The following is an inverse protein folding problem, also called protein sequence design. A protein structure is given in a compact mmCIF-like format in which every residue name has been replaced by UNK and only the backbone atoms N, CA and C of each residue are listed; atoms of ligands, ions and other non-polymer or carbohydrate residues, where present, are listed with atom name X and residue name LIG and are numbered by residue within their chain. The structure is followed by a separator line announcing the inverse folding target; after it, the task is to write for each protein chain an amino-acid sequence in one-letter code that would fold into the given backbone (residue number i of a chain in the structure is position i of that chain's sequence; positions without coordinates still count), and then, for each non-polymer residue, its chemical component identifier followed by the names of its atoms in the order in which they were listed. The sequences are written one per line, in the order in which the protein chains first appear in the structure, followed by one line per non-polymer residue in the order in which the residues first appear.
data_IF_164945624248
#
_entry.id   IF_164945624248
#
_cell.length_a   1.000
_cell.length_b   1.000
_cell.length_c   1.000
_cell.angle_alpha   90.00
_cell.angle_beta   90.00
_cell.angle_gamma   90.00
#
_symmetry.space_group_name_H-M   'P 1'
#
loop_
_entity.id
_entity.type
_entity.pdbx_description
1 polymer ?
#
# COMPACT_ATOMS: atom_id res chain seq x y z
N UNK A 1 12.93 -21.75 -18.59
CA UNK A 1 12.24 -21.33 -17.20
C UNK A 1 11.94 -20.01 -16.67
N UNK A 2 10.70 -19.45 -16.82
CA UNK A 2 10.50 -18.28 -16.80
C UNK A 2 11.23 -17.80 -15.39
N UNK A 3 12.01 -16.71 -14.95
CA UNK A 3 12.55 -16.53 -13.71
C UNK A 3 11.18 -15.80 -13.04
N UNK A 4 10.82 -16.29 -12.05
CA UNK A 4 9.64 -15.62 -11.27
C UNK A 4 10.07 -14.94 -10.33
N UNK A 5 11.48 -14.61 -9.81
CA UNK A 5 12.16 -14.01 -8.77
C UNK A 5 12.21 -12.76 -8.88
N UNK A 6 11.85 -11.74 -7.84
CA UNK A 6 11.56 -10.51 -8.29
C UNK A 6 13.04 -10.10 -7.17
N UNK A 7 13.58 -8.53 -8.14
CA UNK A 7 14.59 -7.67 -7.45
C UNK A 7 13.54 -6.49 -7.46
N UNK A 8 13.39 -6.21 -6.41
CA UNK A 8 12.88 -4.70 -5.48
C UNK A 8 13.89 -3.83 -4.79
N UNK A 9 13.73 -2.76 -4.81
CA UNK A 9 14.19 -1.67 -4.08
C UNK A 9 13.14 -0.69 -3.66
N UNK A 10 13.03 -0.33 -2.18
CA UNK A 10 12.19 0.38 -1.57
C UNK A 10 13.31 1.55 -1.18
N UNK A 11 13.12 3.02 -1.71
CA UNK A 11 13.55 4.21 -1.53
C UNK A 11 12.68 4.88 -0.92
N UNK A 12 13.05 5.48 0.53
CA UNK A 12 12.52 6.14 1.29
C UNK A 12 12.43 7.69 1.60
N UNK A 13 11.68 8.43 1.65
CA UNK A 13 12.42 10.04 1.77
C UNK A 13 12.49 10.33 3.26
N UNK A 14 13.49 10.53 3.81
CA UNK A 14 13.86 11.00 5.31
C UNK A 14 14.11 11.96 5.30
N UNK A 15 13.40 13.30 4.56
CA UNK A 15 13.42 14.65 4.64
C UNK A 15 12.58 15.38 6.00
N UNK A 16 13.02 16.07 6.66
CA UNK A 16 12.20 17.03 7.79
C UNK A 16 10.99 17.31 7.56
N UNK A 17 10.36 17.16 6.56
CA UNK A 17 8.96 17.23 6.25
C UNK A 17 7.99 15.98 6.44
N UNK A 18 8.74 14.57 6.28
CA UNK A 18 8.18 13.64 6.71
C UNK A 18 7.56 13.76 8.20
N UNK A 19 9.26 13.89 9.21
CA UNK A 19 8.63 14.06 10.82
C UNK A 19 8.37 15.08 11.34
N UNK A 20 8.16 16.16 10.02
CA UNK A 20 7.41 17.04 10.26
C UNK A 20 5.36 17.03 10.20
N UNK A 21 5.42 16.20 9.63
CA UNK A 21 3.99 16.11 8.77
C UNK A 21 3.44 14.85 10.01
N UNK A 22 4.61 13.97 10.42
CA UNK A 22 4.20 12.61 11.48
C UNK A 22 3.95 11.72 10.69
N UNK A 23 4.97 11.57 9.54
CA UNK A 23 4.77 10.38 8.41
C UNK A 23 5.71 9.60 8.38
N UNK A 24 6.36 9.25 9.94
CA UNK A 24 7.82 9.07 10.09
C UNK A 24 7.98 7.75 10.29
N UNK A 25 7.29 7.80 11.57
CA UNK A 25 5.99 6.18 12.32
C UNK A 25 5.87 5.31 11.64
N UNK A 26 5.05 5.59 10.87
CA UNK A 26 4.14 4.56 10.12
C UNK A 26 5.31 4.19 8.63
N UNK A 27 5.57 5.40 8.44
CA UNK A 27 6.57 4.97 7.42
C UNK A 27 7.45 3.65 7.54
N UNK A 28 7.96 3.68 9.30
CA UNK A 28 8.89 2.58 9.30
C UNK A 28 8.11 1.84 9.79
N UNK A 29 7.02 1.78 10.19
CA UNK A 29 6.27 0.26 10.36
C UNK A 29 5.55 -0.22 9.09
N UNK A 30 5.53 0.24 8.34
CA UNK A 30 4.99 -0.65 6.96
C UNK A 30 5.97 -0.68 5.68
N UNK A 31 7.09 -0.43 5.99
CA UNK A 31 8.09 -0.23 5.24
C UNK A 31 8.86 -1.62 5.97
N UNK A 32 8.29 -2.39 7.17
CA UNK A 32 9.65 -3.09 7.95
C UNK A 32 8.49 -4.52 7.32
N UNK A 33 7.35 -4.20 7.61
CA UNK A 33 6.10 -5.32 6.99
C UNK A 33 6.22 -5.15 5.59
N UNK A 34 6.27 -4.41 4.97
CA UNK A 34 6.62 -5.07 3.35
C UNK A 34 7.75 -5.79 2.96
N UNK A 35 8.99 -5.32 3.44
CA UNK A 35 10.68 -6.02 3.21
C UNK A 35 10.45 -7.76 4.14
N UNK A 36 9.37 -7.55 5.27
CA UNK A 36 8.57 -9.10 5.63
C UNK A 36 7.67 -10.08 5.23
N UNK A 37 7.13 -9.66 4.19
CA UNK A 37 6.55 -9.67 3.49
C UNK A 37 7.19 -10.57 2.15
N UNK A 38 8.03 -10.38 1.69
CA UNK A 38 8.84 -10.79 0.82
C UNK A 38 9.43 -12.54 0.12
N UNK A 39 9.15 -12.97 -0.72
CA UNK A 39 9.79 -13.94 -0.91
C UNK A 39 10.73 -14.77 -0.79
N UNK A 40 10.61 -16.08 -0.60
CA UNK A 40 12.07 -16.52 -0.68
C UNK A 40 12.49 -16.67 -2.03
N UNK A 41 13.95 -16.17 -2.38
CA UNK A 41 14.54 -16.26 -4.02
C UNK A 41 14.45 -14.65 -4.67
N UNK A 42 13.18 -13.58 -3.95
CA UNK A 42 13.85 -12.60 -4.25
C UNK A 42 14.94 -12.00 -3.91
N UNK A 43 14.97 -10.79 -4.08
CA UNK A 43 16.24 -9.57 -3.89
C UNK A 43 15.42 -8.63 -3.09
N UNK A 44 15.91 -8.17 -2.23
CA UNK A 44 15.60 -6.98 -1.60
C UNK A 44 16.58 -5.81 -1.23
N UNK A 45 16.16 -4.54 -1.43
CA UNK A 45 17.16 -3.47 -1.32
C UNK A 45 16.18 -2.64 -0.48
N UNK A 46 17.34 -1.34 0.23
CA UNK A 46 16.74 -0.27 0.92
C UNK A 46 17.79 0.95 0.84
N UNK A 47 16.70 2.19 0.31
CA UNK A 47 17.80 2.97 0.11
C UNK A 47 16.95 4.33 0.76
N UNK A 48 17.38 5.06 1.13
CA UNK A 48 17.30 6.35 2.02
C UNK A 48 17.40 7.87 1.08
N UNK A 49 16.53 8.90 1.02
CA UNK A 49 17.45 9.89 0.21
C UNK A 49 16.63 11.21 1.33
N UNK A 50 17.76 12.07 1.23
CA UNK A 50 17.03 13.70 1.66
C UNK A 50 18.03 14.51 0.28
N UNK A 51 19.29 15.11 1.41
CA UNK A 51 19.77 15.48 0.29
C UNK A 51 20.49 15.13 -0.58
N UNK A 52 21.42 13.76 0.08
CA UNK A 52 21.95 12.82 -0.84
C UNK A 52 20.80 11.73 -0.60
N UNK A 53 21.31 10.52 -1.33
CA UNK A 53 21.10 9.16 -1.63
C UNK A 53 22.00 8.03 -0.56
N UNK A 54 21.19 7.35 -0.03
CA UNK A 54 22.19 6.05 0.69
C UNK A 54 21.48 5.41 0.94
N UNK A 55 22.40 4.14 0.90
CA UNK A 55 22.25 2.82 1.13
C UNK A 55 21.46 2.51 2.54
N UNK A 56 20.47 2.08 2.88
CA UNK A 56 20.31 1.28 4.04
C UNK A 56 20.48 0.30 4.53
N UNK A 57 19.89 -0.52 2.92
CA UNK A 57 19.91 -2.03 3.33
C UNK A 57 20.54 -2.66 1.86
N UNK A 58 21.71 -3.40 1.81
CA UNK A 58 21.81 -3.48 0.07
C UNK A 58 20.99 -4.77 -0.59
N UNK A 59 21.35 -4.77 -2.26
CA UNK A 59 20.69 -5.58 -2.62
C UNK A 59 20.77 -7.00 -2.46
N UNK A 60 19.85 -7.87 -1.58
CA UNK A 60 20.20 -8.97 -0.78
C UNK A 60 19.12 -10.20 -1.49
N UNK A 61 19.75 -10.99 -1.46
CA UNK A 61 18.60 -11.97 -1.72
C UNK A 61 18.32 -13.08 -0.66
N UNK A 62 16.99 -13.44 -0.63
CA UNK A 62 16.60 -13.85 0.64
C UNK A 62 16.19 -15.31 0.33
N UNK A 63 17.46 -15.83 0.75
CA UNK A 63 17.84 -17.06 0.49
C UNK A 63 17.37 -18.14 1.68
N UNK A 64 18.43 -19.10 2.13
CA UNK A 64 18.17 -20.31 2.72
C UNK A 64 17.89 -19.89 4.59
N UNK A 65 18.08 -18.85 4.79
CA UNK A 65 17.85 -18.01 5.77
C UNK A 65 16.80 -16.93 5.56
N UNK A 66 15.43 -17.18 5.08
CA UNK A 66 14.46 -16.08 4.74
C UNK A 66 14.40 -15.29 5.85
N UNK A 67 14.08 -15.96 6.88
CA UNK A 67 13.86 -15.17 8.66
C UNK A 67 14.81 -13.98 9.09
N UNK A 68 15.81 -14.59 8.85
CA UNK A 68 17.10 -13.47 9.45
C UNK A 68 17.27 -12.71 7.68
N UNK A 69 17.48 -12.41 6.50
CA UNK A 69 17.48 -11.84 5.54
C UNK A 69 16.39 -10.73 5.84
N UNK A 70 15.16 -11.30 6.30
CA UNK A 70 13.93 -10.36 6.57
C UNK A 70 13.86 -9.45 7.36
N UNK A 71 14.66 -9.71 8.67
CA UNK A 71 14.79 -9.43 9.75
C UNK A 71 16.04 -8.50 9.97
N UNK A 72 16.93 -8.77 9.15
CA UNK A 72 18.09 -7.99 9.04
C UNK A 72 18.03 -6.28 8.17
N UNK A 73 16.70 -6.58 7.12
CA UNK A 73 16.24 -5.63 6.47
C UNK A 73 15.56 -4.89 6.93
N UNK A 74 14.66 -5.07 8.06
CA UNK A 74 13.35 -4.66 8.65
C UNK A 74 14.00 -4.34 10.04
N UNK A 75 15.09 -4.15 10.41
CA UNK A 75 15.96 -3.66 11.34
C UNK A 75 16.68 -2.66 11.00
N UNK A 76 17.27 -2.99 9.71
CA UNK A 76 17.87 -1.46 9.03
C UNK A 76 16.75 -0.88 8.94
N UNK A 77 16.09 -0.70 8.19
CA UNK A 77 14.57 0.17 8.63
C UNK A 77 14.48 0.52 9.90
N UNK A 78 14.49 -0.07 10.38
CA UNK A 78 13.84 0.63 12.22
C UNK A 78 15.13 1.37 12.47
N UNK A 79 16.45 1.08 12.39
CA UNK A 79 17.40 2.02 12.28
C UNK A 79 17.28 3.21 12.12
N UNK A 80 16.24 3.62 10.97
CA UNK A 80 16.39 5.21 10.62
C UNK A 80 15.14 5.77 11.39
N UNK A 81 14.75 5.26 12.51
CA UNK A 81 13.43 5.81 13.08
C UNK A 81 14.06 7.06 13.94
N UNK A 82 13.45 8.13 14.15
CA UNK A 82 13.95 9.23 14.40
C UNK A 82 15.31 10.30 14.19
N UNK A 83 15.60 9.53 12.80
CA UNK A 83 16.58 9.94 11.78
C UNK A 83 15.66 10.87 10.52
N UNK A 84 14.62 11.06 10.67
CA UNK A 84 13.77 11.87 9.58
C UNK A 84 13.89 13.36 9.70
N UNK A 85 15.04 13.72 9.07
CA UNK A 85 15.84 15.07 9.44
C UNK A 85 16.69 15.82 8.53
N UNK A 86 16.43 15.13 7.34
CA UNK A 86 16.74 15.59 5.89
C UNK A 86 16.75 17.07 5.92
N UNK A 87 17.63 17.84 5.29
CA UNK A 87 17.46 19.44 4.97
C UNK A 87 16.60 19.52 3.72
N UNK A 88 16.47 19.01 3.03
CA UNK A 88 16.14 19.21 1.64
C UNK A 88 15.45 17.51 1.09
N UNK A 89 15.02 17.57 -0.09
CA UNK A 89 13.91 16.63 -0.85
C UNK A 89 14.79 16.50 -2.39
N UNK A 90 15.74 15.12 -2.49
CA UNK A 90 16.52 15.31 -3.41
C UNK A 90 15.91 13.55 -4.24
N UNK A 91 14.94 13.93 -5.01
CA UNK A 91 14.17 12.50 -5.13
C UNK A 91 14.64 11.78 -6.74
N UNK A 92 15.57 12.48 -7.93
CA UNK A 92 16.65 12.35 -8.00
C UNK A 92 17.99 11.37 -7.39
N UNK A 93 18.41 11.59 -6.47
CA UNK A 93 19.53 10.80 -6.58
C UNK A 93 18.87 9.73 -5.24
N UNK A 94 17.87 9.42 -4.80
CA UNK A 94 17.04 8.38 -4.85
C UNK A 94 16.79 7.61 -5.58
N UNK A 95 16.15 8.06 -7.14
CA UNK A 95 16.09 7.19 -8.04
C UNK A 95 17.43 6.59 -8.51
N UNK A 96 18.33 7.39 -8.88
CA UNK A 96 19.65 7.06 -9.18
C UNK A 96 20.06 5.64 -8.41
N UNK A 97 20.31 5.88 -7.20
CA UNK A 97 20.90 4.80 -6.51
C UNK A 97 20.10 4.11 -6.32
N UNK A 98 18.70 3.58 -6.51
CA UNK A 98 17.83 2.38 -6.08
C UNK A 98 18.26 1.99 -7.65
N UNK A 99 18.56 2.80 -8.52
CA UNK A 99 18.27 2.22 -10.25
C UNK A 99 19.73 1.18 -10.24
N UNK A 100 20.92 1.95 -9.59
CA UNK A 100 21.93 1.10 -9.37
C UNK A 100 21.82 -0.22 -8.48
N UNK A 101 21.63 0.25 -7.19
CA UNK A 101 21.06 -1.23 -6.81
C UNK A 101 20.75 -3.03 -7.71
N UNK A 102 19.64 -2.16 -8.41
CA UNK A 102 18.57 -2.97 -9.55
C UNK A 102 20.02 -3.32 -10.41
N UNK A 103 20.94 -2.30 -10.57
CA UNK A 103 21.91 -2.46 -11.98
C UNK A 103 21.61 -3.90 -12.93
N UNK A 104 22.85 -4.73 -13.23
CA UNK A 104 22.02 -5.61 -14.37
C UNK A 104 20.96 -6.94 -14.02
N UNK A 105 20.27 -6.39 -13.30
CA UNK A 105 19.67 -7.98 -12.47
C UNK A 105 18.50 -8.29 -13.80
N UNK A 106 17.87 -9.16 -13.76
CA UNK A 106 16.79 -9.13 -14.87
C UNK A 106 15.50 -9.16 -14.35
N UNK A 107 14.96 -8.46 -15.01
CA UNK A 107 13.25 -8.68 -14.55
C UNK A 107 12.72 -10.21 -14.20
N UNK A 108 11.63 -9.81 -13.50
CA UNK A 108 10.84 -8.74 -12.87
C UNK A 108 11.73 -8.33 -11.68
N UNK A 109 11.85 -7.31 -11.87
CA UNK A 109 12.34 -5.80 -11.21
C UNK A 109 11.64 -4.77 -11.06
N UNK A 110 11.52 -3.95 -10.03
CA UNK A 110 10.95 -2.37 -9.58
C UNK A 110 11.44 -1.88 -8.41
N UNK A 111 11.58 -0.56 -8.56
CA UNK A 111 11.62 0.71 -7.44
C UNK A 111 10.23 0.28 -6.90
N UNK A 112 10.07 1.10 -5.37
CA UNK A 112 9.15 1.59 -4.67
C UNK A 112 9.63 3.07 -3.96
N UNK A 113 9.12 4.08 -4.53
CA UNK A 113 9.67 5.60 -4.24
C UNK A 113 8.56 6.12 -3.55
N UNK A 114 8.88 6.25 -2.14
CA UNK A 114 7.76 6.96 -1.25
C UNK A 114 8.15 8.39 -0.80
N UNK A 115 7.42 9.38 -0.90
CA UNK A 115 7.61 10.76 -0.67
C UNK A 115 6.66 11.74 -0.26
N UNK A 116 6.41 12.56 0.86
CA UNK A 116 5.81 13.58 1.11
C UNK A 116 6.07 14.79 0.51
N UNK A 117 7.07 15.15 -0.33
CA UNK A 117 7.57 15.96 -0.48
C UNK A 117 8.12 16.66 -1.93
N UNK A 118 8.43 17.49 -2.10
CA UNK A 118 8.48 18.54 -3.71
C UNK A 118 10.57 18.13 -3.73
N UNK A 119 10.33 17.84 -5.26
CA UNK A 119 12.56 17.65 -5.00
C UNK A 119 12.32 19.44 -5.14
N UNK A 120 12.98 19.47 -4.53
CA UNK A 120 14.06 21.12 -3.81
C UNK A 120 15.25 21.21 -3.93
N UNK A 121 16.51 20.12 -4.00
CA UNK A 121 17.87 19.93 -4.50
C UNK A 121 18.32 18.83 -5.44
N UNK A 122 19.39 19.16 -5.86
CA UNK A 122 19.66 17.68 -6.90
C UNK A 122 19.83 18.23 -8.16
N UNK A 123 20.68 17.66 -8.90
CA UNK A 123 20.31 17.87 -10.58
C UNK A 123 20.98 16.74 -10.59
N UNK A 124 20.85 16.33 -11.50
CA UNK A 124 19.60 16.22 -12.69
C UNK A 124 18.11 16.52 -12.02
N UNK A 125 17.04 16.51 -12.70
CA UNK A 125 15.92 16.44 -12.32
C UNK A 125 14.97 15.73 -12.27
N UNK A 126 13.96 15.00 -11.31
CA UNK A 126 14.04 13.87 -11.88
C UNK A 126 13.34 13.11 -12.92
N UNK A 127 12.76 13.97 -13.42
CA UNK A 127 12.09 12.95 -14.58
C UNK A 127 12.96 12.95 -15.54
N UNK A 128 14.05 13.24 -15.87
CA UNK A 128 15.99 13.69 -16.54
C UNK A 128 16.64 12.09 -15.82
N UNK A 129 16.58 11.61 -15.07
CA UNK A 129 17.16 10.13 -14.63
C UNK A 129 16.68 9.07 -14.79
N UNK A 130 15.49 9.33 -15.33
CA UNK A 130 14.47 7.90 -15.26
C UNK A 130 14.79 6.39 -15.62
N UNK A 131 15.02 5.38 -15.57
CA UNK A 131 15.51 3.85 -15.58
C UNK A 131 14.76 3.96 -17.02
N UNK A 132 14.71 3.42 -18.59
CA UNK A 132 14.35 3.16 -19.50
C UNK A 132 13.20 1.50 -19.18
N UNK A 133 13.67 1.01 -18.32
CA UNK A 133 13.33 -0.76 -18.04
C UNK A 133 12.96 -1.40 -16.38
N UNK A 134 12.87 -0.08 -15.73
CA UNK A 134 12.65 -0.62 -14.55
C UNK A 134 11.40 0.25 -14.29
N UNK A 135 10.20 -0.31 -13.85
CA UNK A 135 9.06 0.46 -13.27
C UNK A 135 9.18 1.14 -11.36
N UNK A 136 8.60 1.92 -11.50
CA UNK A 136 8.87 3.03 -10.62
C UNK A 136 7.46 2.58 -10.06
N UNK A 137 7.14 2.45 -8.93
CA UNK A 137 5.50 2.39 -8.30
C UNK A 137 6.17 3.86 -7.15
N UNK A 138 5.13 4.82 -7.41
CA UNK A 138 5.48 5.95 -6.21
C UNK A 138 4.11 5.79 -4.93
N UNK A 139 4.23 5.82 -4.33
CA UNK A 139 3.59 6.62 -2.83
C UNK A 139 3.62 7.73 -2.96
N UNK A 140 2.45 8.57 -2.94
CA UNK A 140 2.60 10.24 -2.34
C UNK A 140 2.14 10.34 -0.97
N UNK A 141 2.71 10.85 -0.14
CA UNK A 141 1.98 10.84 0.83
C UNK A 141 1.89 12.24 1.99
N UNK A 142 0.17 11.58 2.37
CA UNK A 142 0.05 12.69 2.94
C UNK A 142 -0.61 14.04 1.63
N UNK A 143 -1.34 15.29 2.07
CA UNK A 143 -2.35 15.57 1.46
C UNK A 143 -1.04 17.37 0.38
N UNK A 144 0.20 16.83 0.84
CA UNK A 144 0.98 18.25 0.23
C UNK A 144 1.93 17.24 -0.33
N UNK A 145 2.42 16.02 -0.58
CA UNK A 145 2.71 15.51 -1.90
C UNK A 145 2.90 16.54 -2.93
N UNK A 146 4.21 16.18 -3.53
CA UNK A 146 4.16 16.62 -5.08
C UNK A 146 3.44 14.89 -6.01
N UNK A 147 2.18 15.35 -6.26
CA UNK A 147 1.71 14.12 -6.81
C UNK A 147 1.53 14.16 -8.29
N UNK A 148 2.11 15.69 -8.96
CA UNK A 148 2.19 15.46 -10.21
C UNK A 148 3.11 14.87 -10.67
N UNK A 149 4.72 15.41 -10.24
CA UNK A 149 5.75 14.43 -10.03
C UNK A 149 5.51 13.07 -10.06
N UNK A 150 5.18 12.50 -9.18
CA UNK A 150 5.37 11.30 -8.50
C UNK A 150 4.46 10.28 -9.81
N UNK A 151 3.62 10.58 -10.06
CA UNK A 151 2.19 10.21 -11.17
C UNK A 151 3.17 10.37 -12.81
N UNK A 152 4.36 11.30 -12.76
CA UNK A 152 4.95 11.45 -14.09
C UNK A 152 5.89 10.48 -14.01
N UNK A 153 6.42 10.02 -12.83
CA UNK A 153 7.94 9.21 -12.50
C UNK A 153 6.97 7.84 -12.85
N UNK A 154 5.44 7.40 -12.37
CA UNK A 154 5.34 6.17 -12.37
C UNK A 154 4.53 6.11 -13.91
N UNK A 155 3.89 7.03 -14.68
CA UNK A 155 3.78 6.65 -15.71
C UNK A 155 4.35 6.48 -16.82
N UNK A 156 5.91 7.28 -16.49
CA UNK A 156 6.86 7.09 -17.69
C UNK A 156 7.77 5.76 -17.48
N UNK A 157 7.79 5.08 -16.71
CA UNK A 157 8.85 4.22 -16.26
C UNK A 157 7.65 2.83 -16.30
N UNK A 158 6.19 2.89 -16.28
CA UNK A 158 5.65 2.17 -16.44
C UNK A 158 4.72 1.40 -15.14
N UNK A 159 5.13 2.19 -13.96
CA UNK A 159 5.13 1.74 -12.43
C UNK A 159 3.57 2.36 -12.20
N UNK A 160 3.15 2.38 -11.17
CA UNK A 160 2.26 2.52 -10.63
C UNK A 160 2.09 3.90 -9.46
N UNK A 161 0.70 4.66 -9.63
CA UNK A 161 0.79 5.41 -8.62
C UNK A 161 -0.17 5.21 -7.24
N UNK A 162 0.56 5.77 -5.93
CA UNK A 162 -0.46 5.60 -5.23
C UNK A 162 -0.57 6.75 -4.12
N UNK A 163 -1.67 7.05 -4.27
CA UNK A 163 -2.05 7.88 -3.30
C UNK A 163 -2.12 7.73 -1.72
N UNK A 164 -1.54 7.60 -0.75
CA UNK A 164 -1.27 8.08 0.62
C UNK A 164 -1.68 9.23 1.38
N UNK A 165 -2.64 9.91 0.95
CA UNK A 165 -2.90 11.46 1.57
C UNK A 165 -2.78 11.12 2.99
N UNK A 166 -4.11 9.79 3.64
CA UNK A 166 -4.03 9.50 4.41
C UNK A 166 -2.51 8.53 4.49
N UNK A 167 -1.88 8.79 5.19
CA UNK A 167 -0.66 8.08 5.39
C UNK A 167 -0.38 6.35 6.06
N UNK A 168 -1.73 6.24 6.60
CA UNK A 168 -2.49 4.95 6.42
C UNK A 168 -2.83 4.01 5.47
N UNK A 169 -2.74 4.13 4.18
CA UNK A 169 -2.92 3.84 2.83
C UNK A 169 -2.00 3.68 2.59
N UNK A 170 -0.74 3.42 2.98
CA UNK A 170 0.85 3.02 2.56
C UNK A 170 0.79 1.65 2.48
N UNK A 171 0.10 1.04 3.73
CA UNK A 171 0.53 -0.48 3.82
C UNK A 171 -0.45 -1.34 2.56
N UNK A 172 -2.03 -0.71 2.32
CA UNK A 172 -3.06 -1.01 1.44
C UNK A 172 -2.00 -0.80 0.11
N UNK A 173 -1.30 -0.29 -0.42
CA UNK A 173 -0.87 0.43 -1.55
C UNK A 173 0.65 -0.41 -1.59
N UNK A 174 1.35 -0.71 -0.75
CA UNK A 174 2.21 -1.66 -0.24
C UNK A 174 2.23 -2.87 -0.87
N UNK A 175 1.02 -3.39 0.03
CA UNK A 175 0.32 -4.54 -0.54
C UNK A 175 -0.11 -4.83 -2.37
N UNK A 176 -0.45 -3.84 -2.51
CA UNK A 176 -1.17 -4.10 -4.65
C UNK A 176 0.30 -3.51 -4.82
N UNK A 177 1.36 -3.37 -4.48
CA UNK A 177 2.64 -2.83 -5.42
C UNK A 177 3.43 -4.34 -5.24
N UNK A 178 3.35 -5.14 -4.19
CA UNK A 178 3.91 -6.74 -4.20
C UNK A 178 2.80 -7.47 -5.12
N UNK A 179 1.72 -7.23 -5.42
CA UNK A 179 0.79 -7.99 -5.94
C UNK A 179 1.04 -7.82 -7.93
N UNK A 180 2.02 -6.95 -8.08
CA UNK A 180 3.09 -6.93 -9.15
C UNK A 180 3.97 -8.25 -9.94
N UNK A 181 4.34 -8.28 -8.59
CA UNK A 181 5.49 -9.58 -8.19
C UNK A 181 4.74 -10.58 -9.08
N UNK A 182 5.27 -11.78 -10.35
CA UNK A 182 5.01 -12.70 -10.73
C UNK A 182 4.97 -13.48 -9.69
N UNK A 183 3.55 -14.94 -10.02
CA UNK A 183 2.73 -15.46 -9.17
C UNK A 183 2.95 -15.39 -7.34
N UNK A 184 2.49 -13.37 -7.42
CA UNK A 184 2.18 -13.27 -6.02
C UNK A 184 0.63 -12.36 -6.32
N UNK A 185 -0.47 -13.25 -5.37
CA UNK A 185 -1.86 -13.06 -5.84
C UNK A 185 -2.72 -12.53 -4.70
N UNK A 186 -2.84 -11.00 -4.80
CA UNK A 186 -3.22 -10.36 -3.80
C UNK A 186 -4.74 -10.95 -3.67
N UNK A 187 -5.21 -11.47 -2.03
CA UNK A 187 -6.66 -12.47 -1.85
C UNK A 187 -7.47 -10.85 -1.39
N UNK A 188 -6.99 -10.45 -0.49
CA UNK A 188 -7.90 -9.34 0.61
C UNK A 188 -6.40 -8.51 1.00
N UNK A 189 -7.13 -7.24 1.24
CA UNK A 189 -6.64 -6.25 1.57
C UNK A 189 -7.38 -5.17 1.84
N UNK A 190 -7.40 -4.45 3.51
CA UNK A 190 -8.48 -3.73 3.80
C UNK A 190 -7.98 -3.41 5.13
N UNK A 191 -8.64 -2.21 5.22
CA UNK A 191 -8.18 -1.32 6.77
C UNK A 191 -9.67 -1.73 7.32
N UNK A 192 -9.40 -1.90 8.75
CA UNK A 192 -10.39 -1.95 9.71
C UNK A 192 -10.12 -1.61 11.17
N UNK A 193 -11.36 -0.88 11.62
CA UNK A 193 -10.97 -0.29 12.90
C UNK A 193 -11.66 -1.36 14.18
N UNK A 194 -10.80 -1.61 14.87
CA UNK A 194 -11.41 -2.80 16.44
C UNK A 194 -11.56 -2.00 17.30
N UNK A 195 -12.86 -1.78 18.11
CA UNK A 195 -12.73 -1.37 19.17
C UNK A 195 -12.75 -2.12 20.50
N UNK A 196 -12.17 -1.52 21.40
CA UNK A 196 -11.97 -2.02 23.14
C UNK A 196 -12.96 -2.98 22.90
N UNK A 197 -12.83 -4.48 24.09
CA UNK A 197 -13.58 -5.28 24.06
C UNK A 197 -14.66 -5.59 22.83
N UNK A 198 -14.18 -5.95 21.59
CA UNK A 198 -14.83 -6.54 20.16
C UNK A 198 -13.89 -7.04 19.30
N UNK A 199 -13.99 -7.67 18.38
CA UNK A 199 -12.99 -8.25 17.10
C UNK A 199 -13.58 -8.36 15.86
N UNK A 200 -12.74 -8.21 15.19
CA UNK A 200 -13.33 -8.26 13.82
C UNK A 200 -12.59 -9.59 12.60
N UNK A 201 -14.12 -9.96 11.89
CA UNK A 201 -13.09 -11.17 11.24
C UNK A 201 -13.08 -10.98 9.45
N UNK A 202 -11.91 -11.28 9.03
CA UNK A 202 -12.07 -11.04 7.52
C UNK A 202 -11.64 -11.89 6.65
N UNK A 203 -12.85 -12.26 6.20
CA UNK A 203 -12.89 -13.51 5.59
C UNK A 203 -11.99 -13.28 4.16
N UNK A 204 -11.40 -14.57 3.90
CA UNK A 204 -10.40 -14.68 2.19
C UNK A 204 -10.54 -15.92 1.76
N UNK A 205 -10.52 -16.34 0.47
CA UNK A 205 -10.65 -17.35 -0.23
C UNK A 205 -9.23 -17.78 -0.50
N UNK A 206 -8.72 -18.88 -0.55
CA UNK A 206 -7.23 -19.65 -0.69
C UNK A 206 -8.18 -20.39 -2.23
N UNK A 207 -7.24 -20.46 -3.32
CA UNK A 207 -8.21 -21.03 -4.67
C UNK A 207 -6.93 -22.33 -4.79
N UNK A 208 -7.18 -23.55 -5.21
CA UNK A 208 -6.16 -24.66 -5.17
C UNK A 208 -4.80 -24.65 -6.21
N UNK A 209 -3.97 -25.27 -5.38
CA UNK A 209 -2.73 -25.39 -6.49
C UNK A 209 -1.68 -24.58 -5.79
N UNK A 210 -1.82 -23.80 -4.83
CA UNK A 210 -0.98 -23.03 -4.03
C UNK A 210 0.08 -23.40 -2.66
N UNK A 211 1.26 -23.40 -2.80
CA UNK A 211 2.08 -23.64 -2.04
C UNK A 211 2.15 -23.29 -0.88
N UNK A 212 1.78 -21.62 -0.52
CA UNK A 212 1.97 -20.92 0.49
C UNK A 212 0.94 -20.10 0.24
N UNK A 213 0.44 -19.34 1.53
CA UNK A 213 -0.71 -17.86 1.94
C UNK A 213 0.29 -17.50 3.08
N UNK A 214 0.50 -16.27 2.50
CA UNK A 214 0.36 -15.16 3.37
C UNK A 214 -0.64 -14.78 4.44
N UNK A 215 -0.95 -14.62 5.79
CA UNK A 215 -1.58 -13.39 6.38
C UNK A 215 -0.95 -12.79 6.84
N UNK A 216 -0.99 -11.17 6.92
CA UNK A 216 -0.71 -10.15 7.54
C UNK A 216 -1.43 -8.94 8.52
N UNK A 217 -1.53 -8.92 9.34
CA UNK A 217 -1.87 -7.88 10.14
C UNK A 217 -0.58 -6.78 10.53
N UNK A 218 -0.86 -5.38 9.80
CA UNK A 218 -0.14 -4.33 10.29
C UNK A 218 -0.51 -3.40 11.23
N UNK A 219 -0.48 -2.64 12.13
CA UNK A 219 -1.02 -1.99 12.88
C UNK A 219 -0.29 -0.82 12.78
N UNK A 220 -1.09 0.61 13.54
CA UNK A 220 -0.77 1.66 13.56
C UNK A 220 -0.25 2.20 14.93
N UNK A 221 -0.54 1.61 15.90
CA UNK A 221 -0.15 2.41 16.97
C UNK A 221 0.59 1.39 17.97
N UNK A 222 1.44 1.67 18.24
CA UNK A 222 2.30 0.62 18.48
C UNK A 222 2.27 0.59 20.34
N UNK A 223 1.71 1.17 20.98
CA UNK A 223 1.57 0.97 22.21
C UNK A 223 0.24 -0.15 22.66
N UNK A 224 -0.46 -0.40 21.36
CA UNK A 224 -1.22 -1.63 21.61
C UNK A 224 -0.33 -2.96 20.72
N UNK A 225 0.10 -4.26 22.02
CA UNK A 225 0.70 -5.04 21.47
C UNK A 225 0.02 -6.28 21.00
N UNK A 226 0.53 -7.26 19.92
CA UNK A 226 0.36 -8.47 19.59
C UNK A 226 0.27 -9.82 20.63
N UNK A 227 -0.65 -10.18 21.01
CA UNK A 227 0.07 -11.38 21.92
C UNK A 227 -0.75 -12.88 21.16
N UNK A 228 -0.12 -14.09 21.39
CA UNK A 228 -0.26 -15.50 20.94
C UNK A 228 -1.34 -15.85 21.87
N UNK A 229 -1.30 -15.20 23.08
CA UNK A 229 -2.48 -15.17 24.10
C UNK A 229 -3.79 -15.23 23.87
N UNK A 230 -4.49 -15.45 25.08
CA UNK A 230 -6.01 -14.77 25.39
C UNK A 230 -5.65 -12.95 25.33
N UNK A 231 -5.72 -12.30 24.50
CA UNK A 231 -5.27 -10.64 25.12
C UNK A 231 -5.96 -10.15 25.67
N UNK A 232 -5.25 -9.48 26.90
CA UNK A 232 -5.36 -8.90 27.93
C UNK A 232 -4.81 -7.21 27.84
N UNK A 233 -5.54 -6.40 28.96
CA UNK A 233 -5.18 -5.15 28.53
C UNK A 233 -5.23 -4.47 27.29
N UNK A 234 -4.03 -3.61 26.91
CA UNK A 234 -3.63 -2.82 25.43
C UNK A 234 -3.56 -4.03 24.25
N UNK A 235 -3.56 -4.96 24.75
CA UNK A 235 -3.35 -6.85 23.63
C UNK A 235 -4.18 -7.05 22.12
N UNK A 236 -4.03 -7.35 21.29
CA UNK A 236 -4.71 -7.94 20.21
C UNK A 236 -4.17 -9.83 20.10
N UNK A 237 -4.74 -10.22 19.75
CA UNK A 237 -4.33 -11.39 18.76
C UNK A 237 -5.15 -11.29 17.71
N UNK A 238 -4.23 -12.39 16.72
CA UNK A 238 -4.57 -12.61 15.11
C UNK A 238 -4.97 -14.11 15.62
N UNK A 239 -5.93 -15.04 14.95
CA UNK A 239 -5.91 -16.24 14.56
C UNK A 239 -6.64 -16.54 13.52
N UNK A 240 -5.84 -17.63 13.08
CA UNK A 240 -6.13 -18.03 11.46
C UNK A 240 -7.40 -19.19 11.65
N UNK A 241 -8.26 -19.10 10.97
CA UNK A 241 -9.45 -20.56 11.01
C UNK A 241 -9.27 -20.68 9.30
N UNK A 242 -8.93 -21.98 9.60
CA UNK A 242 -9.28 -22.86 7.73
C UNK A 242 -10.73 -22.78 7.41
N UNK A 243 -10.81 -23.87 6.28
CA UNK A 243 -12.39 -23.71 5.70
C UNK A 243 -13.01 -24.92 6.53
N UNK A 244 -12.33 -25.50 7.29
CA UNK A 244 -13.28 -26.70 8.46
C UNK A 244 -14.02 -25.54 9.67
N UNK A 245 -13.06 -24.98 9.83
CA UNK A 245 -13.51 -23.41 11.23
C UNK A 245 -12.68 -24.24 11.91
N UNK A 246 -11.63 -24.55 11.43
CA UNK A 246 -11.03 -25.31 12.48
C UNK A 246 -9.52 -24.15 12.72
N UNK A 247 -9.09 -23.39 13.90
CA UNK A 247 -8.00 -22.93 14.42
C UNK A 247 -6.79 -23.35 13.95
N UNK A 248 -5.80 -22.16 13.35
CA UNK A 248 -4.57 -22.76 12.88
C UNK A 248 -3.29 -22.89 14.78
N UNK A 249 -2.97 -23.73 14.95
CA UNK A 249 -2.30 -24.25 16.14
C UNK A 249 -0.93 -23.63 16.12
N UNK A 250 -0.07 -23.40 14.67
CA UNK A 250 0.96 -22.92 14.76
C UNK A 250 1.27 -21.18 14.76
N UNK A 251 2.03 -20.81 15.81
CA UNK A 251 2.76 -19.39 15.99
C UNK A 251 3.09 -18.36 14.42
N UNK A 252 2.23 -17.45 14.73
CA UNK A 252 2.91 -16.52 13.40
C UNK A 252 4.45 -16.75 12.99
N UNK A 253 4.68 -16.87 11.50
CA UNK A 253 6.09 -16.92 11.09
C UNK A 253 6.98 -15.66 11.72
N UNK A 254 6.36 -14.81 11.85
CA UNK A 254 7.28 -12.92 11.80
C UNK A 254 6.28 -12.72 12.62
N UNK A 255 6.73 -11.55 13.71
CA UNK A 255 6.31 -10.99 15.08
C UNK A 255 7.19 -9.51 14.61
N UNK A 256 6.95 -8.27 14.55
CA UNK A 256 7.31 -7.10 14.32
C UNK A 256 6.78 -6.67 15.63
N UNK A 257 7.46 -4.97 15.36
CA UNK A 257 6.41 -4.08 16.38
C UNK A 257 5.92 -3.40 15.39
N UNK A 258 4.56 -3.15 14.95
CA UNK A 258 3.67 -3.07 14.20
C UNK A 258 3.05 -4.13 13.19
N UNK A 259 3.40 -5.31 13.21
CA UNK A 259 3.12 -6.29 12.37
C UNK A 259 3.04 -7.75 13.01
N UNK A 260 2.43 -8.65 12.43
CA UNK A 260 2.31 -10.37 12.27
C UNK A 260 2.38 -10.46 11.60
N UNK A 261 2.73 -11.74 10.94
CA UNK A 261 2.55 -12.43 9.11
C UNK A 261 2.53 -14.16 9.65
N UNK A 262 1.73 -14.55 9.16
CA UNK A 262 1.77 -16.01 8.88
C UNK A 262 1.50 -16.55 7.63
N UNK A 263 2.97 -17.50 7.36
CA UNK A 263 3.05 -18.26 6.39
C UNK A 263 2.67 -19.19 6.15
N UNK A 264 1.54 -19.89 5.66
CA UNK A 264 0.63 -20.88 5.91
C UNK A 264 1.23 -21.73 4.48
N UNK A 265 2.22 -23.28 5.14
CA UNK A 265 2.37 -23.90 3.73
C UNK A 265 1.66 -24.74 3.41
N UNK A 266 1.34 -25.22 2.07
CA UNK A 266 0.49 -26.65 1.80
C UNK A 266 -1.12 -26.31 1.87
N UNK A 267 -1.45 -25.03 2.07
CA UNK A 267 -3.21 -24.97 2.48
C UNK A 267 -3.79 -25.57 1.77
N UNK A 268 -5.27 -25.62 2.30
CA UNK A 268 -6.06 -26.40 1.57
C UNK A 268 -7.09 -25.08 1.26
N UNK A 269 -7.51 -25.53 -0.48
CA UNK A 269 -8.41 -24.76 -1.10
C UNK A 269 -9.73 -24.23 -0.35
N UNK A 270 -10.28 -23.13 -0.24
CA UNK A 270 -11.37 -23.05 0.36
C UNK A 270 -11.81 -21.69 1.24
N UNK A 271 -12.77 -21.38 1.89
CA UNK A 271 -13.00 -20.50 2.68
C UNK A 271 -12.12 -19.99 3.91
N UNK A 272 -11.06 -19.36 4.17
CA UNK A 272 -10.18 -19.06 5.51
C UNK A 272 -10.96 -17.76 5.91
N UNK A 273 -10.89 -17.43 7.35
CA UNK A 273 -10.71 -16.23 8.23
C UNK A 273 -9.54 -15.78 8.63
N UNK A 274 -9.05 -14.25 8.90
CA UNK A 274 -8.13 -14.13 9.89
C UNK A 274 -9.16 -13.74 11.15
N UNK A 275 -9.28 -13.62 11.77
CA UNK A 275 -9.89 -12.68 13.23
C UNK A 275 -8.71 -12.32 14.72
N UNK A 276 -9.53 -10.63 14.04
CA UNK A 276 -8.28 -10.22 14.73
C UNK A 276 -9.30 -10.02 16.68
N UNK A 277 -8.85 -10.21 17.37
CA UNK A 277 -9.39 -9.93 18.70
C UNK A 277 -8.66 -9.00 19.52
N UNK A 278 -9.48 -7.80 20.36
CA UNK A 278 -8.89 -7.09 20.75
C UNK A 278 -9.53 -6.59 22.01
N UNK A 279 -8.59 -6.85 23.35
CA UNK A 279 -8.77 -6.67 24.96
C UNK A 279 -9.44 -5.49 24.94
N UNK A 280 -9.44 -5.12 26.56
CA UNK A 280 -9.35 -4.05 26.92
C UNK A 280 -8.63 -2.60 26.74
N UNK A 281 -8.40 -2.69 25.59
CA UNK A 281 -7.60 -1.16 24.92
C UNK A 281 -8.57 0.36 25.42
N UNK A 282 -7.65 1.54 25.60
CA UNK A 282 -8.31 2.54 25.60
C UNK A 282 -8.18 3.66 24.12
N UNK A 283 -7.92 2.53 23.07
CA UNK A 283 -8.17 3.56 21.66
C UNK A 283 -8.98 2.50 20.71
N UNK A 284 -9.18 3.16 20.12
CA UNK A 284 -9.58 1.45 18.92
C UNK A 284 -8.33 1.21 17.89
N UNK A 285 -8.42 -0.05 17.70
CA UNK A 285 -7.40 -0.66 17.20
C UNK A 285 -7.46 -0.49 15.65
N UNK A 286 -6.94 0.19 14.74
CA UNK A 286 -6.86 0.58 13.52
C UNK A 286 -5.44 -0.80 12.87
N UNK A 287 -5.74 -1.00 11.61
CA UNK A 287 -5.21 -2.29 10.99
C UNK A 287 -5.30 -2.23 9.59
N UNK A 288 -4.20 -2.34 9.13
CA UNK A 288 -4.55 -3.57 7.16
C UNK A 288 -4.00 -4.75 7.34
N UNK A 289 -5.58 -5.67 6.80
CA UNK A 289 -5.35 -6.98 6.88
C UNK A 289 -4.46 -7.02 5.35
N UNK A 290 -3.62 -7.68 5.11
CA UNK A 290 -3.85 -8.32 4.03
C UNK A 290 -3.37 -10.35 3.46
N UNK A 291 -3.68 -10.76 2.71
CA UNK A 291 -3.45 -11.96 2.34
C UNK A 291 -2.76 -12.43 0.97
N UNK A 292 -2.09 -13.19 0.88
CA UNK A 292 -1.19 -13.72 -0.76
C UNK A 292 -1.76 -15.12 -0.79
N UNK A 293 -1.87 -15.08 -1.61
CA UNK A 293 -1.61 -16.23 -2.71
C UNK A 293 0.07 -16.49 -3.31
N UNK A 294 0.53 -17.86 -3.00
CA UNK A 294 1.81 -18.01 -3.81
C UNK A 294 1.35 -19.27 -4.35
N UNK A 295 1.75 -18.97 -5.95
CA UNK A 295 1.58 -20.48 -6.78
C UNK A 295 3.19 -20.96 -7.17
N UNK A 296 2.84 -22.46 -7.67
CA UNK A 296 3.84 -23.27 -7.54
C UNK A 296 4.25 -22.85 -9.92
N UNK A 297 5.88 -22.50 -9.96
CA UNK A 297 6.20 -22.05 -10.86
C UNK A 297 5.93 -22.47 -12.18
N UNK A 298 4.86 -22.26 -13.02
CA UNK A 298 4.70 -23.04 -14.54
C UNK A 298 2.93 -23.22 -14.49
N UNK A 299 2.51 -23.13 -12.78
CA UNK A 299 1.05 -22.89 -12.65
C UNK A 299 0.47 -21.57 -13.71
N UNK A 300 -0.54 -22.06 -14.08
CA UNK A 300 -1.49 -20.58 -14.51
C UNK A 300 -2.53 -20.15 -13.48
N UNK A 301 -1.92 -19.18 -13.00
CA UNK A 301 -3.02 -18.52 -12.07
C UNK A 301 -3.66 -17.74 -12.20
N UNK A 302 -5.12 -17.99 -11.54
CA UNK A 302 -6.30 -17.12 -12.16
C UNK A 302 -5.67 -15.29 -11.67
N UNK A 303 -6.16 -14.86 -12.66
CA UNK A 303 -5.29 -13.67 -13.46
C UNK A 303 -6.56 -12.64 -13.14
N UNK A 304 -7.02 -11.74 -12.78
CA UNK A 304 -7.31 -10.54 -12.43
C UNK A 304 -7.04 -9.15 -13.06
N UNK A 305 -7.44 -8.42 -14.15
CA UNK A 305 -7.23 -7.17 -14.72
C UNK A 305 -8.32 -6.29 -14.37
N UNK A 306 -7.95 -5.47 -13.37
CA UNK A 306 -8.45 -4.17 -13.21
C UNK A 306 -8.46 -2.89 -14.25
N UNK A 307 -8.89 -2.46 -15.01
CA UNK A 307 -8.52 -1.36 -15.91
C UNK A 307 -9.32 0.04 -15.77
N UNK A 308 -8.53 1.10 -15.47
CA UNK A 308 -9.32 2.21 -14.95
C UNK A 308 -8.44 3.45 -15.92
N UNK A 309 -8.46 4.61 -16.56
CA UNK A 309 -7.95 5.80 -17.06
C UNK A 309 -7.04 6.29 -15.47
N UNK A 310 -6.40 6.53 -15.99
CA UNK A 310 -5.10 7.03 -15.11
C UNK A 310 -5.38 8.48 -14.23
N UNK A 311 -6.38 9.64 -15.21
CA UNK A 311 -6.57 11.02 -15.15
C UNK A 311 -8.02 11.38 -15.94
N UNK A 312 -8.45 12.04 -15.51
CA UNK A 312 -10.09 12.49 -15.92
C UNK A 312 -10.29 13.66 -15.09
N UNK A 313 -11.58 14.27 -15.99
CA UNK A 313 -11.37 15.92 -15.59
C UNK A 313 -12.87 15.72 -14.52
N UNK A 314 -12.54 16.86 -14.36
CA UNK A 314 -13.55 17.26 -13.03
C UNK A 314 -14.58 17.21 -13.45
N UNK A 315 -15.93 16.59 -13.03
CA UNK A 315 -17.02 16.06 -13.32
C UNK A 315 -17.88 14.94 -14.30
N UNK A 316 -16.32 14.69 -14.98
CA UNK A 316 -16.48 13.56 -15.98
C UNK A 316 -16.43 12.04 -15.58
N UNK A 317 -17.10 11.06 -15.26
CA UNK A 317 -17.77 10.05 -15.05
C UNK A 317 -16.47 8.97 -15.67
N UNK A 318 -15.99 9.01 -14.12
CA UNK A 318 -14.92 7.72 -13.61
C UNK A 318 -15.51 6.13 -14.09
N UNK A 319 -15.23 5.47 -15.21
CA UNK A 319 -15.04 4.16 -15.49
C UNK A 319 -14.17 3.28 -15.43
N UNK A 320 -14.19 2.25 -15.15
CA UNK A 320 -13.69 1.33 -14.70
C UNK A 320 -14.16 -0.74 -15.52
N UNK A 321 -13.11 -0.93 -15.77
CA UNK A 321 -13.24 -2.98 -16.11
C UNK A 321 -12.61 -3.71 -15.31
N UNK A 322 -13.28 -4.77 -15.50
CA UNK A 322 -12.35 -5.56 -14.34
C UNK A 322 -12.56 -6.69 -15.33
N UNK A 323 -12.15 -7.77 -15.68
CA UNK A 323 -12.54 -8.90 -16.08
C UNK A 323 -11.29 -10.60 -15.25
N UNK A 324 -11.55 -12.01 -15.40
CA UNK A 324 -10.69 -12.44 -14.65
C UNK A 324 -10.54 -13.76 -15.65
N UNK A 325 -9.44 -14.55 -15.62
CA UNK A 325 -8.97 -15.61 -16.40
C UNK A 325 -8.14 -16.61 -16.03
N UNK A 326 -8.75 -17.67 -15.95
CA UNK A 326 -7.62 -19.36 -15.91
C UNK A 326 -7.08 -19.41 -17.43
N UNK A 327 -5.52 -19.24 -17.14
CA UNK A 327 -5.11 -18.80 -18.43
C UNK A 327 -5.77 -18.08 -19.48
N UNK A 328 -6.14 -19.14 -20.65
CA UNK A 328 -6.38 -18.38 -21.38
C UNK A 328 -8.04 -17.93 -21.34
N UNK A 329 -8.70 -18.88 -20.47
CA UNK A 329 -10.39 -19.46 -20.17
C UNK A 329 -10.91 -17.68 -19.49
N UNK A 330 -11.66 -17.22 -20.47
CA UNK A 330 -12.32 -16.34 -19.25
C UNK A 330 -13.36 -16.81 -18.11
N UNK A 331 -13.39 -15.95 -17.02
CA UNK A 331 -14.26 -16.24 -15.69
C UNK A 331 -15.22 -15.43 -16.07
N UNK A 332 -17.10 -16.02 -16.49
CA UNK A 332 -18.11 -15.03 -16.83
C UNK A 332 -18.89 -14.92 -14.97
N UNK A 333 -18.83 -15.96 -14.46
CA UNK A 333 -19.91 -15.93 -12.88
C UNK A 333 -18.87 -15.66 -12.23
N UNK A 334 -18.41 -14.35 -11.91
CA UNK A 334 -17.80 -13.82 -10.79
C UNK A 334 -18.77 -12.47 -10.19
N UNK A 335 -18.64 -12.63 -8.89
CA UNK A 335 -18.89 -12.08 -7.80
C UNK A 335 -18.08 -10.69 -7.40
N UNK A 336 -18.54 -9.56 -7.78
CA UNK A 336 -17.19 -8.47 -7.86
C UNK A 336 -17.92 -7.41 -6.86
N UNK A 337 -17.65 -6.76 -6.05
CA UNK A 337 -17.45 -5.75 -5.27
C UNK A 337 -16.26 -4.83 -5.32
N UNK A 338 -16.75 -3.49 -5.40
CA UNK A 338 -15.78 -2.36 -5.81
C UNK A 338 -16.39 -1.12 -4.26
N UNK A 339 -14.98 -0.62 -3.73
CA UNK A 339 -14.75 0.27 -2.59
C UNK A 339 -14.30 1.28 -3.34
N UNK A 340 -14.85 2.81 -3.47
CA UNK A 340 -13.94 3.83 -3.83
C UNK A 340 -13.71 4.30 -2.33
N UNK A 341 -12.71 5.04 -2.67
CA UNK A 341 -11.98 5.98 -1.43
C UNK A 341 -11.82 7.41 -2.67
N UNK A 342 -12.69 8.92 -2.12
CA UNK A 342 -12.07 9.81 -2.91
C UNK A 342 -12.00 11.05 -1.98
N UNK A 343 -11.60 11.99 -2.27
CA UNK A 343 -11.74 13.22 -1.30
C UNK A 343 -13.23 13.54 -1.22
N UNK A 344 -14.07 13.93 0.37
CA UNK A 344 -14.91 14.67 0.89
C UNK A 344 -14.90 15.92 0.41
N UNK A 345 -13.61 16.93 0.37
CA UNK A 345 -13.34 18.59 0.41
C UNK A 345 -11.86 18.21 -0.33
N UNK A 346 -12.49 18.51 -1.07
CA UNK A 346 -10.74 18.73 -2.36
C UNK A 346 -9.86 19.62 -1.48
N UNK A 347 -8.74 19.80 -1.65
CA UNK A 347 -8.03 20.75 -1.30
C UNK A 347 -8.28 22.26 -1.30
N UNK A 348 -8.62 22.40 -2.56
CA UNK A 348 -9.08 23.60 -3.60
C UNK A 348 -10.26 24.43 -2.36
N UNK A 349 -11.52 23.10 -2.48
CA UNK A 349 -12.67 23.46 -1.91
C UNK A 349 -12.59 23.42 -0.28
N UNK A 350 -11.50 23.28 0.44
CA UNK A 350 -11.27 23.30 1.87
C UNK A 350 -10.65 25.23 2.08
N UNK A 351 -9.42 25.37 0.91
CA UNK A 351 -8.99 26.63 1.04
C UNK A 351 -10.32 27.85 1.11
N UNK A 352 -11.15 27.31 -0.25
CA UNK A 352 -12.58 28.58 0.30
C UNK A 352 -13.04 28.16 1.56
N UNK A 353 -13.48 27.01 2.05
CA UNK A 353 -14.37 26.58 2.83
C UNK A 353 -13.77 26.71 4.34
N UNK A 354 -12.28 27.00 4.66
CA UNK A 354 -11.74 27.50 6.23
C UNK A 354 -10.99 28.86 5.90
N UNK A 355 -11.48 29.65 4.57
CA UNK A 355 -10.84 30.80 4.59
C UNK A 355 -10.67 31.65 5.57
N UNK A 356 -11.57 31.76 6.25
CA UNK A 356 -11.21 32.49 7.29
C UNK A 356 -10.60 32.00 8.79
N UNK A 357 -10.73 30.64 9.22
CA UNK A 357 -9.78 30.34 9.71
C UNK A 357 -7.91 29.87 9.43
N UNK A 358 -7.82 29.53 8.21
CA UNK A 358 -6.76 29.74 7.75
C UNK A 358 -6.34 31.59 7.16
N UNK A 359 -6.96 32.55 7.42
CA UNK A 359 -6.15 33.83 7.74
C UNK A 359 -5.21 34.35 8.88
N UNK A 360 -6.15 33.60 10.48
CA UNK A 360 -5.93 33.42 11.04
C UNK A 360 -4.24 33.02 11.31
N UNK A 361 -4.15 32.28 11.00
CA UNK A 361 -2.56 31.68 10.96
C UNK A 361 -1.28 32.09 10.66
N UNK A 362 -0.25 32.98 11.74
CA UNK A 362 0.83 33.08 11.07
C UNK A 362 1.72 32.22 10.62
N UNK A 363 2.32 32.40 9.07
CA UNK A 363 3.57 31.76 8.94
C UNK A 363 5.61 31.93 9.98
N UNK A 364 6.26 31.14 10.09
CA UNK A 364 7.29 31.57 10.75
C UNK A 364 7.99 31.79 9.05
N UNK A 365 9.77 31.86 9.30
CA UNK A 365 10.35 32.22 8.00
C UNK A 365 10.21 30.84 7.69
N UNK A 366 10.65 29.72 7.83
CA UNK A 366 11.12 28.33 7.53
C UNK A 366 9.49 28.03 6.93
N UNK A 367 8.57 28.24 7.32
CA UNK A 367 7.15 27.88 6.73
C UNK A 367 6.47 28.81 5.62
N UNK A 368 7.33 29.82 4.93
CA UNK A 368 7.09 30.86 3.89
C UNK A 368 8.14 30.30 2.75
N UNK A 369 9.42 29.53 3.48
CA UNK A 369 9.87 29.32 2.29
C UNK A 369 9.93 27.91 1.44
N UNK A 370 9.01 27.44 1.30
CA UNK A 370 8.67 26.40 1.14
C UNK A 370 7.82 26.56 -0.36
N UNK A 371 8.29 24.99 -0.94
CA UNK A 371 7.50 25.52 -2.31
C UNK A 371 5.62 25.54 -2.93
N UNK A 372 5.02 24.83 -1.43
CA UNK A 372 3.79 25.54 -1.32
C UNK A 372 3.67 26.68 -1.19
N UNK A 373 1.93 27.14 -1.71
CA UNK A 373 1.28 27.83 -1.81
C UNK A 373 0.96 28.58 -0.44
N UNK A 374 0.90 29.82 0.76
CA UNK A 374 1.01 30.39 1.87
C UNK A 374 -0.74 29.85 2.50
N UNK A 375 -1.53 29.57 1.41
CA UNK A 375 -2.85 29.47 2.05
C UNK A 375 -2.65 27.76 2.04
N UNK A 376 -2.16 27.11 1.31
CA UNK A 376 -1.84 25.49 1.47
C UNK A 376 -1.04 25.07 2.70
N UNK A 377 -0.06 25.91 3.18
CA UNK A 377 0.89 25.85 4.54
C UNK A 377 0.19 25.85 5.19
N UNK A 378 -0.45 27.20 5.12
CA UNK A 378 -1.76 27.31 6.32
C UNK A 378 -2.91 26.35 6.44
N UNK A 379 -3.57 25.94 5.89
CA UNK A 379 -4.27 24.93 5.43
C UNK A 379 -4.21 23.48 6.00
N UNK A 380 -2.56 23.05 6.22
CA UNK A 380 -1.91 21.85 6.90
C UNK A 380 -1.67 22.42 8.19
N UNK A 381 -1.27 23.53 8.52
CA UNK A 381 -1.01 23.60 10.34
C UNK A 381 -2.08 23.47 10.93
N UNK A 382 -3.21 24.50 9.78
CA UNK A 382 -4.68 24.35 10.60
C UNK A 382 -5.07 22.61 10.57
N UNK A 383 -4.95 22.12 9.85
CA UNK A 383 -5.39 20.46 10.15
C UNK A 383 -4.65 19.84 10.68
N UNK A 384 -3.44 20.00 11.11
CA UNK A 384 -2.91 19.39 12.09
C UNK A 384 -2.93 19.84 13.46
N UNK A 385 -3.65 21.06 13.54
CA UNK A 385 -4.42 21.64 14.82
C UNK A 385 -5.50 20.82 15.29
N UNK A 386 -6.21 20.21 14.34
CA UNK A 386 -7.62 19.92 14.64
C UNK A 386 -7.25 18.42 14.25
N UNK A 387 -5.98 17.61 14.15
CA UNK A 387 -6.16 16.59 14.19
C UNK A 387 -5.93 15.78 15.36
N UNK A 388 -6.08 14.70 15.91
CA UNK A 388 -6.63 13.74 15.17
C UNK A 388 -8.29 13.93 15.13
N UNK A 389 -8.70 15.03 16.25
CA UNK A 389 -10.36 14.86 16.47
C UNK A 389 -11.08 15.20 15.29
N UNK A 390 -10.40 16.27 14.63
CA UNK A 390 -11.62 16.44 12.89
C UNK A 390 -10.26 15.67 11.88
N UNK A 391 -10.65 15.45 10.75
CA UNK A 391 -9.66 16.05 9.31
C UNK A 391 -10.45 16.75 9.02
N UNK A 392 -9.77 17.79 8.19
CA UNK A 392 -9.55 18.87 7.63
C UNK A 392 -9.72 18.55 6.08
N UNK A 393 -9.58 17.52 5.84
CA UNK A 393 -9.42 17.04 4.20
C UNK A 393 -10.12 15.49 4.78
N UNK A 394 -11.00 15.28 4.80
CA UNK A 394 -11.42 14.03 4.95
C UNK A 394 -11.91 13.42 3.68
N UNK A 395 -12.20 12.15 3.50
CA UNK A 395 -12.05 11.20 2.30
C UNK A 395 -13.58 10.22 2.89
N UNK A 396 -14.47 10.32 1.70
CA UNK A 396 -15.27 9.34 1.36
C UNK A 396 -14.91 7.98 1.41
N UNK A 397 -15.87 7.47 1.94
CA UNK A 397 -15.68 5.90 1.32
C UNK A 397 -16.97 4.95 0.76
N UNK A 398 -17.32 4.54 -0.05
CA UNK A 398 -18.69 3.99 -0.49
C UNK A 398 -18.46 3.12 -1.67
N UNK A 399 -19.50 2.00 -1.32
CA UNK A 399 -19.45 0.69 -2.39
C UNK A 399 -19.77 1.33 -3.60
N UNK A 400 -19.64 0.79 -4.80
CA UNK A 400 -20.02 1.15 -6.22
C UNK A 400 -20.73 -0.36 -6.76
N UNK A 401 -21.56 -0.19 -7.79
CA UNK A 401 -22.26 -1.22 -8.58
C UNK A 401 -21.40 -1.58 -9.36
N UNK A 402 -21.01 -2.84 -9.59
CA UNK A 402 -20.32 -3.19 -10.99
C UNK A 402 -21.38 -4.33 -11.73
N UNK A 403 -21.50 -4.13 -12.71
CA UNK A 403 -22.51 -4.62 -13.83
C UNK A 403 -21.88 -5.28 -14.33
N UNK A 404 -22.42 -7.06 -14.53
CA UNK A 404 -21.75 -7.52 -15.93
C UNK A 404 -22.46 -7.07 -17.08
N UNK A 405 -21.13 -7.18 -17.88
CA UNK A 405 -22.04 -6.87 -19.57
C UNK A 405 -21.61 -8.20 -20.34
N UNK A 406 -21.14 -7.79 -21.47
CA UNK A 406 -21.28 -9.19 -22.71
C UNK A 406 -20.12 -10.08 -22.13
N UNK A 407 -19.69 -11.12 -22.11
CA UNK A 407 -18.70 -11.63 -22.14
C UNK A 407 -17.65 -11.68 -20.85
N UNK A 408 -18.07 -11.94 -20.01
CA UNK A 408 -17.90 -12.18 -18.47
C UNK A 408 -16.98 -11.11 -18.07
N UNK A 409 -17.13 -9.61 -18.91
CA UNK A 409 -16.47 -8.22 -18.52
C UNK A 409 -17.17 -7.58 -17.06
N UNK A 410 -16.94 -6.91 -16.47
CA UNK A 410 -17.72 -6.40 -15.43
C UNK A 410 -17.52 -4.87 -15.85
N UNK A 411 -18.49 -4.06 -15.44
CA UNK A 411 -18.14 -2.50 -15.78
C UNK A 411 -18.62 -1.68 -14.18
N UNK A 412 -17.91 -0.88 -13.56
CA UNK A 412 -17.88 0.34 -12.68
C UNK A 412 -17.94 1.64 -12.92
N UNK A 413 -18.98 2.03 -12.67
CA UNK A 413 -18.36 4.48 -12.37
C UNK A 413 -18.73 4.71 -11.39
N UNK A 414 -17.83 5.93 -11.37
CA UNK A 414 -18.37 6.90 -10.31
C UNK A 414 -18.83 8.18 -10.83
N UNK A 415 -20.04 8.40 -10.95
CA UNK A 415 -20.64 9.34 -11.00
C UNK A 415 -20.38 10.19 -11.14
N UNK A 416 -20.51 10.86 -9.72
CA UNK A 416 -20.14 12.28 -8.65
C UNK A 416 -18.14 12.24 -9.08
N UNK A 417 -18.15 13.15 -9.51
CA UNK A 417 -16.45 13.04 -9.91
C UNK A 417 -16.26 14.58 -9.42
N UNK A 418 -16.65 15.45 -8.38
CA UNK A 418 -17.11 16.74 -8.71
C UNK A 418 -16.07 17.52 -7.57
N UNK A 419 -15.19 16.40 -6.89
CA UNK A 419 -14.55 16.92 -6.13
C UNK A 419 -12.96 16.66 -6.98
N UNK A 420 -11.92 17.13 -6.62
CA UNK A 420 -10.76 17.44 -7.49
C UNK A 420 -9.76 16.39 -6.78
N UNK A 421 -8.66 15.51 -6.51
CA UNK A 421 -7.84 14.85 -6.04
C UNK A 421 -8.01 13.65 -6.95
N UNK A 422 -7.26 12.40 -5.60
CA UNK A 422 -7.55 10.89 -5.74
C UNK A 422 -8.52 10.23 -5.83
N UNK A 423 -9.09 9.13 -6.43
CA UNK A 423 -10.19 8.36 -6.52
C UNK A 423 -9.43 7.23 -6.55
N UNK A 424 -9.26 6.21 -5.28
CA UNK A 424 -8.87 4.57 -5.51
C UNK A 424 -9.83 4.17 -5.99
N UNK A 425 -10.08 3.14 -6.29
CA UNK A 425 -10.78 1.98 -6.89
C UNK A 425 -10.02 1.10 -6.46
N UNK A 426 -10.74 0.19 -5.04
CA UNK A 426 -10.43 -1.49 -4.74
C UNK A 426 -11.41 -2.19 -5.20
N UNK A 427 -11.24 -3.32 -5.97
CA UNK A 427 -12.01 -4.00 -6.63
C UNK A 427 -11.64 -5.38 -5.31
N UNK A 428 -12.39 -6.00 -5.63
CA UNK A 428 -12.28 -7.70 -5.09
C UNK A 428 -13.31 -8.16 -6.11
N UNK A 429 -13.08 -9.78 -6.29
CA UNK A 429 -13.55 -10.39 -7.17
C UNK A 429 -13.35 -11.70 -6.86
N UNK A 430 -14.74 -12.89 -6.34
CA UNK A 430 -14.75 -14.23 -6.05
C UNK A 430 -15.45 -14.88 -7.13
N UNK A 431 -14.99 -16.17 -7.16
CA UNK A 431 -15.72 -16.70 -8.50
C UNK A 431 -15.25 -18.16 -8.00
N UNK A 432 -15.21 -19.17 -9.36
CA UNK A 432 -14.65 -20.67 -9.52
C UNK A 432 -13.99 -20.99 -10.26
N UNK A 433 -12.55 -21.39 -10.18
CA UNK A 433 -11.66 -21.31 -11.49
C UNK A 433 -12.28 -22.78 -12.19
N UNK A 434 -12.33 -22.27 -13.98
CA UNK A 434 -12.43 -23.08 -15.01
C UNK A 434 -12.31 -23.98 -14.82
N UNK A 435 -11.05 -25.23 -14.95
CA UNK A 435 -10.18 -25.70 -14.69
C UNK A 435 -10.18 -26.98 -13.56
N UNK A 436 -10.35 -25.94 -12.44
CA UNK A 436 -10.19 -27.34 -11.04
C UNK A 436 -11.79 -27.45 -10.54
N UNK A 437 -12.29 -26.01 -11.02
CA UNK A 437 -13.75 -25.86 -10.26
C UNK A 437 -13.49 -25.45 -8.70
N UNK A 438 -12.49 -25.23 -8.21
CA UNK A 438 -12.44 -24.68 -6.79
C UNK A 438 -12.29 -23.29 -6.91
N UNK A 439 -12.89 -22.80 -5.31
CA UNK A 439 -13.34 -21.10 -5.19
C UNK A 439 -12.12 -20.23 -5.30
N UNK A 440 -11.92 -19.07 -5.55
CA UNK A 440 -10.81 -18.42 -5.45
C UNK A 440 -11.56 -16.70 -5.11
N UNK A 441 -10.59 -15.86 -5.06
CA UNK A 441 -10.75 -14.73 -4.54
C UNK A 441 -9.38 -13.50 -5.04
N UNK A 442 -9.37 -12.59 -5.84
CA UNK A 442 -8.19 -11.13 -6.33
C UNK A 442 -8.74 -10.34 -5.94
N UNK A 443 -7.88 -9.20 -5.61
CA UNK A 443 -8.06 -7.77 -4.92
C UNK A 443 -6.99 -7.42 -5.85
N UNK A 444 -7.58 -5.81 -6.19
CA UNK A 444 -6.76 -5.32 -6.89
C UNK A 444 -6.93 -3.53 -6.66
N UNK A 445 -6.07 -2.79 -6.28
CA UNK A 445 -6.41 -1.18 -6.04
C UNK A 445 -5.59 -0.39 -7.27
N UNK A 446 -6.43 0.42 -7.73
CA UNK A 446 -5.49 1.89 -8.99
C UNK A 446 -6.37 3.14 -8.11
N UNK A 447 -5.14 4.02 -8.43
CA UNK A 447 -5.45 4.99 -7.97
C UNK A 447 -5.82 6.37 -9.45
N UNK A 448 -6.76 6.65 -9.20
CA UNK A 448 -7.40 7.77 -10.57
C UNK A 448 -7.19 9.16 -10.23
N UNK A 449 -6.86 9.97 -11.06
CA UNK A 449 -6.74 11.40 -10.59
C UNK A 449 -7.85 12.13 -11.53
N UNK A 450 -8.52 13.25 -9.97
CA UNK A 450 -9.53 13.73 -11.22
C UNK A 450 -9.28 15.07 -10.95
N UNK A 451 -9.13 16.17 -12.00
CA UNK A 451 -8.88 17.62 -12.08
C UNK A 451 -8.79 18.46 -12.97
#
# INVERSE_FOLDING_TARGET
MTNTNTSSVLILDTSASMSSNGYDDMTIIDSKAFVSQDQPGNLIGVVQFDTDAQSVYPLTRIDKDPQSVRKLAADAIQGLAGQFNGSSTNISAGIELGTDFLGAQLPPRYLVLVSDGYHNTGSPYPLDVLPSNIPIHTCALGPNSDKELLIDIASRTGGQFYDCTNVSNLMPSYNGIQSFAPDNELITNGRYPVKPLNYEIIPFTVSAGNHTVMCSVVWEDLSIEYTDSAPSGNQFRLSILDPNNVQLEEPPTIIGDGYVIYNIPNPIPGAWQMAVEYAQGTVDLNFTAGAFEYHNSGSSPIQMELVAPKKIQVGQPLQFTVQATDGNDLIEDLEVSARITQPKLSIQNALKYYRELIAGIKLTQKQKNTQLPEERVKLDILRRQFLPQIDLLPTLVYPTFVKRTDRGNYVGAVRDTMQDGTYDIQVQVKGYAKKSGTPFQRNQLVSVVVE
#
